data_IF_778017161300
#
_entry.id   IF_778017161300
#
_cell.length_a   1.000
_cell.length_b   1.000
_cell.length_c   1.000
_cell.angle_alpha   90.00
_cell.angle_beta   90.00
_cell.angle_gamma   90.00
#
_symmetry.space_group_name_H-M   'P 1'
#
loop_
_entity.id
_entity.type
_entity.pdbx_description
1 polymer ?
#
# COMPACT_ATOMS: atom_id res chain seq x y z
N UNK A 1 -1.58 32.88 -6.06
CA UNK A 1 -2.38 32.00 -4.66
C UNK A 1 -2.39 33.28 -3.88
N UNK A 2 -3.39 33.96 -3.66
CA UNK A 2 -3.31 35.46 -2.24
C UNK A 2 -3.21 34.97 -1.34
N UNK A 3 -1.94 35.39 -0.41
CA UNK A 3 -1.95 34.89 1.11
C UNK A 3 -3.04 35.53 2.08
N UNK A 4 -3.62 34.70 2.99
CA UNK A 4 -4.63 35.22 3.66
C UNK A 4 -6.10 34.99 3.66
N UNK A 5 -6.16 34.30 2.52
CA UNK A 5 -7.77 33.50 1.78
C UNK A 5 -7.85 32.25 2.50
N UNK A 6 -6.86 31.41 2.99
CA UNK A 6 -7.06 30.03 3.55
C UNK A 6 -7.90 30.58 4.98
N UNK A 7 -6.72 31.24 5.61
CA UNK A 7 -7.75 31.34 6.85
C UNK A 7 -8.78 31.99 7.42
N UNK A 8 -9.30 32.99 6.09
CA UNK A 8 -10.47 33.95 6.05
C UNK A 8 -11.51 32.24 5.40
N UNK A 9 -11.51 31.53 5.02
CA UNK A 9 -12.56 30.60 4.77
C UNK A 9 -12.22 29.44 5.66
N UNK A 10 -11.40 29.45 6.37
CA UNK A 10 -11.50 28.27 7.58
C UNK A 10 -12.38 29.06 8.58
N UNK A 11 -11.79 30.31 8.88
CA UNK A 11 -13.03 31.43 9.86
C UNK A 11 -14.24 30.98 9.79
N UNK A 12 -14.55 31.46 8.28
CA UNK A 12 -15.84 31.38 7.53
C UNK A 12 -16.86 29.51 7.52
N UNK A 13 -15.80 28.92 8.06
CA UNK A 13 -16.92 27.40 8.24
C UNK A 13 -17.15 27.03 6.92
N UNK A 14 -15.81 27.26 5.81
CA UNK A 14 -15.97 26.85 5.08
C UNK A 14 -14.88 25.62 4.72
N UNK A 15 -15.29 24.48 5.62
CA UNK A 15 -14.51 23.65 5.52
C UNK A 15 -13.87 22.87 4.07
N UNK A 16 -12.97 23.40 3.88
CA UNK A 16 -12.16 22.79 2.65
C UNK A 16 -12.43 21.01 2.87
N UNK A 17 -13.01 20.86 1.98
CA UNK A 17 -13.77 19.56 1.49
C UNK A 17 -13.08 18.36 1.37
N UNK A 18 -11.66 18.83 1.50
CA UNK A 18 -10.32 17.88 1.52
C UNK A 18 -9.84 17.39 2.40
N UNK A 19 -10.19 17.93 3.58
CA UNK A 19 -10.07 16.94 4.84
C UNK A 19 -11.23 15.88 4.94
N UNK A 20 -12.04 15.50 4.51
CA UNK A 20 -12.77 14.42 4.49
C UNK A 20 -12.02 12.79 4.00
N UNK A 21 -11.41 13.31 3.18
CA UNK A 21 -11.10 11.98 2.80
C UNK A 21 -9.84 11.82 2.99
N UNK A 22 -8.89 12.45 3.84
CA UNK A 22 -7.74 12.91 4.67
C UNK A 22 -7.87 11.89 5.89
N UNK A 23 -9.61 12.52 7.02
CA UNK A 23 -9.66 11.68 7.81
C UNK A 23 -10.52 10.50 7.51
N UNK A 24 -10.68 10.39 7.07
CA UNK A 24 -10.90 9.17 6.46
C UNK A 24 -10.46 7.86 5.90
N UNK A 25 -9.02 8.38 5.06
CA UNK A 25 -8.21 7.57 5.37
C UNK A 25 -7.38 6.91 6.37
N UNK A 26 -7.14 8.20 7.16
CA UNK A 26 -6.28 8.08 8.95
C UNK A 26 -7.60 7.19 9.87
N UNK A 27 -8.63 7.28 9.16
CA UNK A 27 -9.04 6.27 10.23
C UNK A 27 -9.52 4.98 10.45
N UNK A 28 -9.60 4.77 8.80
CA UNK A 28 -9.57 3.27 8.26
C UNK A 28 -8.04 2.54 8.75
N UNK A 29 -7.21 3.49 8.20
CA UNK A 29 -5.45 3.26 8.86
C UNK A 29 -5.54 2.59 10.18
N UNK A 30 -6.08 3.82 11.09
CA UNK A 30 -6.06 3.10 12.96
C UNK A 30 -6.65 2.01 12.47
N UNK A 31 -8.17 2.02 12.42
CA UNK A 31 -8.78 0.65 12.51
C UNK A 31 -8.18 -0.54 11.53
N UNK A 32 -7.55 -1.05 10.39
CA UNK A 32 -6.57 -1.37 10.11
C UNK A 32 -5.56 -2.22 11.01
N UNK A 33 -4.75 -1.20 11.70
CA UNK A 33 -3.39 -1.12 12.36
C UNK A 33 -4.00 -2.00 13.31
N UNK A 34 -4.98 -1.91 14.13
CA UNK A 34 -5.66 -2.66 15.49
C UNK A 34 -6.69 -4.02 14.93
N UNK A 35 -7.05 -4.37 13.98
CA UNK A 35 -7.98 -5.12 13.56
C UNK A 35 -7.55 -6.16 12.41
N UNK A 36 -6.06 -5.33 11.68
CA UNK A 36 -5.63 -6.90 10.66
C UNK A 36 -4.68 -7.73 11.40
N UNK A 37 -4.81 -8.96 11.75
CA UNK A 37 -3.42 -10.04 11.34
C UNK A 37 -2.75 -9.64 10.86
N UNK A 38 -2.59 -9.52 9.32
CA UNK A 38 -2.10 -9.62 7.88
C UNK A 38 -0.46 -9.08 8.65
N UNK A 39 0.45 -10.05 8.16
CA UNK A 39 1.85 -9.64 7.95
C UNK A 39 2.30 -8.84 6.52
N UNK A 40 1.29 -9.06 5.35
CA UNK A 40 1.18 -8.69 4.02
C UNK A 40 1.87 -7.22 3.73
N UNK A 41 2.02 -6.23 4.69
CA UNK A 41 2.34 -5.02 4.90
C UNK A 41 3.82 -4.74 5.21
N UNK A 42 4.78 -5.91 5.42
CA UNK A 42 5.77 -5.95 5.87
C UNK A 42 6.89 -7.35 5.14
N UNK A 43 7.87 -7.27 4.76
CA UNK A 43 8.65 -8.04 3.57
C UNK A 43 10.24 -8.49 4.64
N UNK A 44 10.26 -9.66 4.88
CA UNK A 44 11.27 -9.90 6.07
C UNK A 44 12.32 -9.87 4.77
N UNK A 45 13.67 -9.83 5.79
CA UNK A 45 14.73 -9.94 4.67
C UNK A 45 15.41 -10.73 3.85
N UNK A 46 15.16 -12.01 4.18
CA UNK A 46 15.23 -12.90 3.07
C UNK A 46 14.37 -13.01 1.61
N UNK A 47 13.02 -12.38 1.85
CA UNK A 47 12.39 -12.33 0.94
C UNK A 47 12.75 -11.10 0.02
N UNK A 48 13.22 -9.82 0.86
CA UNK A 48 13.92 -8.65 0.17
C UNK A 48 14.83 -9.05 -0.57
N UNK A 49 15.36 -10.04 -0.57
CA UNK A 49 16.61 -10.37 -1.30
C UNK A 49 16.54 -11.53 -1.93
N UNK A 50 15.69 -11.87 -1.92
CA UNK A 50 15.21 -13.30 -3.05
C UNK A 50 13.94 -13.26 -3.84
N UNK A 51 13.08 -12.79 -3.54
CA UNK A 51 11.52 -12.34 -4.35
C UNK A 51 11.18 -11.23 -4.70
N UNK A 52 11.83 -10.43 -4.36
CA UNK A 52 11.51 -8.68 -5.14
C UNK A 52 12.32 -8.42 -5.95
N UNK A 53 11.87 -7.74 -7.01
CA UNK A 53 12.11 -7.48 -8.46
C UNK A 53 13.11 -6.74 -8.16
N UNK A 54 13.44 -5.56 -7.28
CA UNK A 54 15.17 -5.32 -6.91
C UNK A 54 16.46 -5.94 -6.16
N UNK A 55 15.94 -6.64 -5.49
CA UNK A 55 16.37 -8.39 -4.56
C UNK A 55 18.55 -7.75 -5.31
N UNK A 56 18.73 -7.59 -6.18
CA UNK A 56 20.16 -7.66 -6.90
C UNK A 56 20.75 -7.24 -6.09
N UNK A 57 20.22 -5.64 -6.18
CA UNK A 57 20.77 -4.87 -5.76
C UNK A 57 20.82 -4.11 -4.04
N UNK A 58 19.76 -4.96 -3.62
CA UNK A 58 19.48 -4.72 -2.42
C UNK A 58 20.32 -6.23 -1.74
N UNK A 59 21.03 -7.12 -2.08
CA UNK A 59 21.84 -7.93 -2.15
C UNK A 59 23.63 -7.61 -1.65
N UNK A 60 23.64 -7.12 -2.87
CA UNK A 60 24.82 -6.38 -2.60
C UNK A 60 25.03 -5.44 -1.71
N UNK A 61 24.08 -4.55 -1.40
CA UNK A 61 23.82 -3.75 -0.59
C UNK A 61 24.38 -4.08 1.07
N UNK A 62 23.24 -5.34 1.13
CA UNK A 62 23.69 -6.02 2.07
C UNK A 62 25.12 -6.77 2.55
N UNK A 63 25.20 -7.35 1.63
CA UNK A 63 26.86 -7.89 1.69
C UNK A 63 27.79 -6.91 2.07
N UNK A 64 27.43 -5.89 1.85
CA UNK A 64 28.99 -4.73 1.66
C UNK A 64 28.76 -4.48 3.56
N UNK A 65 27.14 -3.98 3.85
CA UNK A 65 26.96 -3.51 5.27
C UNK A 65 27.38 -4.79 6.31
N UNK A 66 26.86 -5.96 5.92
CA UNK A 66 27.18 -7.40 7.03
C UNK A 66 28.85 -7.08 6.75
N UNK A 67 29.29 -7.07 5.88
CA UNK A 67 31.01 -7.04 5.79
C UNK A 67 31.82 -5.88 6.60
N UNK A 68 31.14 -4.72 6.41
CA UNK A 68 31.45 -4.03 6.97
C UNK A 68 31.27 -3.68 8.53
N UNK A 69 30.35 -4.69 9.38
CA UNK A 69 29.69 -4.61 11.02
C UNK A 69 29.94 -5.61 11.23
N UNK A 70 30.71 -6.73 10.73
CA UNK A 70 30.97 -8.17 10.76
C UNK A 70 30.04 -8.73 11.73
N UNK A 71 29.27 -8.81 10.68
CA UNK A 71 27.46 -9.12 11.92
C UNK A 71 27.08 -10.47 10.61
N UNK A 72 26.71 -11.31 11.37
CA UNK A 72 26.05 -12.54 10.51
C UNK A 72 25.00 -12.34 9.70
N UNK A 73 24.51 -12.83 8.95
CA UNK A 73 23.12 -12.75 7.90
C UNK A 73 21.98 -13.28 8.81
N UNK A 74 21.84 -14.12 9.84
CA UNK A 74 20.95 -14.29 10.85
C UNK A 74 21.03 -12.91 11.94
N UNK A 75 21.74 -12.83 12.81
CA UNK A 75 22.04 -11.11 13.53
C UNK A 75 21.35 -10.15 13.28
N UNK A 76 21.95 -9.77 11.68
CA UNK A 76 20.93 -9.08 11.36
C UNK A 76 19.69 -9.02 10.73
N UNK A 77 18.80 -10.19 10.52
CA UNK A 77 17.68 -10.71 9.81
C UNK A 77 16.75 -10.28 10.85
N UNK A 78 17.07 -11.20 12.19
CA UNK A 78 15.72 -11.01 13.56
C UNK A 78 15.67 -9.45 13.78
N UNK A 79 16.88 -8.40 13.96
CA UNK A 79 16.89 -7.18 14.18
C UNK A 79 16.24 -6.17 12.82
N UNK A 80 16.02 -6.87 11.59
CA UNK A 80 15.37 -5.92 11.22
C UNK A 80 13.90 -6.38 10.66
N UNK A 81 13.72 -7.76 11.00
CA UNK A 81 12.21 -8.38 10.95
C UNK A 81 11.29 -7.73 11.74
N UNK A 82 12.17 -7.61 13.45
CA UNK A 82 11.52 -6.79 14.53
C UNK A 82 11.17 -5.28 13.89
N UNK A 83 12.28 -4.44 13.78
CA UNK A 83 11.88 -3.20 12.91
C UNK A 83 11.19 -3.00 11.86
N UNK A 84 11.36 -3.66 10.86
CA UNK A 84 10.11 -3.71 9.54
C UNK A 84 8.78 -3.95 9.85
N UNK A 85 8.89 -5.02 11.14
CA UNK A 85 6.92 -5.11 11.91
C UNK A 85 5.97 -3.87 12.49
N UNK A 86 7.57 -3.24 12.77
CA UNK A 86 6.93 -1.70 13.87
C UNK A 86 6.65 -0.46 12.86
N UNK A 87 7.59 -0.51 11.35
CA UNK A 87 7.31 0.56 10.85
C UNK A 87 6.55 0.44 9.65
N UNK A 88 6.07 -0.68 9.12
CA UNK A 88 5.38 -1.51 8.10
C UNK A 88 3.74 -0.65 8.54
N UNK A 89 3.14 -0.48 9.67
CA UNK A 89 2.26 -0.06 10.18
C UNK A 89 1.83 1.75 9.53
N UNK A 90 2.49 1.90 10.19
CA UNK A 90 2.70 3.98 9.56
C UNK A 90 3.46 4.20 8.12
N UNK A 91 3.83 2.65 7.75
CA UNK A 91 5.16 3.78 6.38
C UNK A 91 3.68 3.49 5.51
N UNK A 92 2.18 2.87 5.21
CA UNK A 92 1.79 3.09 4.17
C UNK A 92 1.04 4.12 3.80
N UNK A 93 0.91 5.55 4.53
CA UNK A 93 0.82 6.94 4.33
C UNK A 93 1.82 6.96 3.14
N UNK A 94 2.76 6.62 2.81
CA UNK A 94 3.70 6.73 1.73
C UNK A 94 3.33 6.25 0.66
N UNK A 95 2.59 4.65 0.33
CA UNK A 95 1.98 4.11 -0.56
C UNK A 95 0.87 5.16 -1.53
N UNK A 96 0.61 6.19 -0.94
CA UNK A 96 -0.70 6.80 -1.27
C UNK A 96 -0.10 8.03 -1.83
N UNK A 97 1.17 8.68 -1.92
CA UNK A 97 1.45 9.91 -3.04
C UNK A 97 2.21 8.83 -4.26
N UNK A 98 2.60 8.32 -4.00
CA UNK A 98 3.52 6.93 -5.40
C UNK A 98 2.24 6.37 -6.12
N UNK A 99 1.37 6.63 -5.67
CA UNK A 99 0.16 5.84 -5.84
C UNK A 99 -0.31 7.01 -7.23
N UNK A 100 -0.80 8.12 -6.70
CA UNK A 100 -1.18 9.59 -7.00
C UNK A 100 -0.48 10.07 -8.15
N UNK A 101 1.15 9.80 -8.30
CA UNK A 101 1.50 10.07 -9.25
C UNK A 101 1.46 9.29 -10.34
N UNK A 102 1.18 7.47 -10.20
CA UNK A 102 0.62 6.82 -10.98
C UNK A 102 -0.50 7.17 -11.51
N UNK A 103 -1.55 7.66 -10.82
CA UNK A 103 -2.68 7.72 -11.53
C UNK A 103 -3.07 9.42 -12.09
N UNK A 104 -2.02 10.41 -11.59
CA UNK A 104 -1.60 11.66 -12.73
C UNK A 104 -1.46 11.70 -13.68
N UNK A 105 -0.44 10.22 -14.26
CA UNK A 105 0.09 10.12 -15.67
C UNK A 105 -1.23 9.21 -16.14
N UNK A 106 -1.52 8.09 -15.83
CA UNK A 106 -2.34 7.46 -16.35
C UNK A 106 -3.92 8.01 -16.98
N UNK A 107 -4.31 8.66 -15.60
CA UNK A 107 -5.48 9.22 -16.30
C UNK A 107 -5.91 10.72 -15.76
N UNK A 108 -4.40 11.14 -16.56
CA UNK A 108 -4.34 12.75 -16.67
C UNK A 108 -5.84 13.10 -17.62
N UNK A 109 -6.38 14.47 -16.95
CA UNK A 109 -7.17 15.12 -17.54
C UNK A 109 -6.98 16.50 -16.91
N UNK A 110 -6.82 17.80 -17.92
CA UNK A 110 -6.69 18.86 -17.87
C UNK A 110 -7.52 19.86 -16.64
N UNK A 111 -8.36 18.51 -16.37
CA UNK A 111 -9.11 19.39 -15.58
C UNK A 111 -9.26 19.37 -13.73
N UNK A 112 -8.31 18.35 -14.06
CA UNK A 112 -8.11 18.06 -12.56
C UNK A 112 -6.70 18.66 -12.20
N UNK A 113 -6.49 18.76 -10.92
CA UNK A 113 -5.03 19.45 -10.13
C UNK A 113 -4.27 18.05 -9.74
N UNK A 114 -3.10 18.16 -9.57
CA UNK A 114 -2.56 16.71 -8.71
C UNK A 114 -3.07 16.44 -8.04
N UNK A 115 -3.99 17.78 -6.54
CA UNK A 115 -4.66 17.14 -5.02
C UNK A 115 -6.04 16.28 -5.48
N UNK A 116 -6.21 16.32 -6.86
CA UNK A 116 -7.84 15.53 -7.26
C UNK A 116 -7.26 13.95 -7.21
N UNK A 117 -5.71 13.60 -8.05
CA UNK A 117 -5.50 12.70 -8.18
C UNK A 117 -4.68 11.76 -6.44
N UNK A 118 -4.68 12.82 -5.38
CA UNK A 118 -4.33 12.36 -4.28
C UNK A 118 -5.36 12.02 -3.58
N UNK A 119 -6.49 12.76 -3.35
CA UNK A 119 -7.91 12.05 -2.96
C UNK A 119 -8.12 10.77 -3.96
N UNK A 120 -8.04 11.07 -5.01
CA UNK A 120 -8.38 9.50 -5.17
C UNK A 120 -7.92 8.02 -4.91
N UNK A 121 -6.28 8.69 -4.55
CA UNK A 121 -5.55 7.61 -4.18
C UNK A 121 -5.98 7.41 -2.73
N UNK A 122 -6.00 8.30 -1.73
CA UNK A 122 -6.49 8.48 -0.47
C UNK A 122 -7.92 7.16 -0.60
N UNK A 123 -8.97 7.21 -1.19
CA UNK A 123 -10.01 7.05 -1.15
C UNK A 123 -9.72 5.59 -1.77
N UNK A 124 -9.29 5.29 -2.36
CA UNK A 124 -8.60 3.67 -2.79
C UNK A 124 -7.94 3.11 -1.81
N UNK A 125 -7.14 3.55 -1.50
CA UNK A 125 -6.49 2.92 -0.04
C UNK A 125 -7.36 3.02 1.00
N UNK A 126 -7.57 3.48 0.89
CA UNK A 126 -8.91 3.65 2.41
C UNK A 126 -9.88 2.29 2.58
N UNK A 127 -10.79 2.12 0.73
CA UNK A 127 -11.34 1.33 0.75
C UNK A 127 -10.24 -0.13 1.29
N UNK A 128 -9.28 -0.09 0.35
CA UNK A 128 -8.06 -1.52 0.33
C UNK A 128 -8.19 -2.21 1.37
N UNK A 129 -7.52 -1.16 2.08
CA UNK A 129 -7.50 -1.34 4.07
C UNK A 129 -9.00 -2.14 4.23
N UNK A 130 -10.22 -1.32 4.38
CA UNK A 130 -11.26 -1.99 4.63
C UNK A 130 -11.76 -3.31 4.21
N UNK A 131 -10.98 -3.45 2.91
CA UNK A 131 -11.61 -4.68 2.21
C UNK A 131 -10.50 -5.64 2.42
N UNK A 132 -9.44 -5.36 3.00
CA UNK A 132 -8.34 -6.22 3.50
C UNK A 132 -8.89 -6.99 4.49
N UNK A 133 -10.04 -6.03 5.69
CA UNK A 133 -10.01 -6.72 6.90
C UNK A 133 -11.53 -7.48 6.94
N UNK A 134 -12.48 -6.93 5.85
CA UNK A 134 -13.54 -7.71 5.68
C UNK A 134 -13.55 -8.75 4.56
N UNK A 135 -12.40 -8.71 3.70
CA UNK A 135 -12.55 -9.85 3.18
C UNK A 135 -12.30 -11.19 3.68
N UNK A 136 -11.16 -11.07 5.01
CA UNK A 136 -10.98 -12.31 5.02
C UNK A 136 -12.25 -13.11 6.29
N UNK A 137 -12.91 -12.45 6.60
CA UNK A 137 -13.93 -13.61 7.59
C UNK A 137 -14.78 -13.73 6.03
N UNK A 138 -15.14 -12.93 5.48
CA UNK A 138 -15.79 -13.30 4.49
C UNK A 138 -15.64 -14.58 3.19
N UNK A 139 -14.55 -14.60 2.95
CA UNK A 139 -13.50 -15.60 2.34
C UNK A 139 -13.43 -16.81 3.25
N UNK A 140 -13.11 -17.00 4.35
CA UNK A 140 -13.11 -18.34 5.15
C UNK A 140 -14.93 -19.23 5.02
N UNK A 141 -15.83 -17.76 5.22
CA UNK A 141 -17.32 -18.33 5.00
C UNK A 141 -17.73 -19.06 3.93
N UNK A 142 -17.03 -18.53 2.55
CA UNK A 142 -17.30 -18.89 1.34
C UNK A 142 -16.83 -19.92 0.74
N UNK A 143 -15.07 -20.28 1.23
CA UNK A 143 -14.69 -21.01 1.17
C UNK A 143 -15.20 -22.50 1.84
N UNK A 144 -15.57 -22.50 3.23
CA UNK A 144 -16.16 -23.64 3.41
C UNK A 144 -17.71 -23.70 2.87
N UNK A 145 -18.57 -23.26 2.49
CA UNK A 145 -19.58 -23.42 1.42
C UNK A 145 -19.04 -23.99 0.43
N UNK A 146 -17.79 -23.57 -0.65
CA UNK A 146 -16.85 -24.36 -1.91
C UNK A 146 -16.21 -25.64 -1.14
N UNK A 147 -16.05 -25.56 0.09
CA UNK A 147 -15.62 -27.16 0.27
C UNK A 147 -16.55 -28.66 -0.18
N UNK A 148 -17.61 -27.88 0.17
CA UNK A 148 -19.00 -28.59 0.28
C UNK A 148 -19.40 -29.33 -1.33
N UNK A 149 -18.62 -28.92 -2.43
CA UNK A 149 -18.39 -29.22 -3.60
C UNK A 149 -16.58 -29.52 -4.01
N UNK A 150 -16.03 -29.04 -3.71
CA UNK A 150 -14.22 -28.82 -3.78
C UNK A 150 -13.74 -28.74 -2.66
N UNK A 151 -13.25 -30.40 -1.86
CA UNK A 151 -12.86 -30.13 -0.82
C UNK A 151 -11.37 -29.18 -0.61
N UNK A 152 -10.68 -29.53 -1.67
CA UNK A 152 -9.17 -29.25 -2.02
C UNK A 152 -9.42 -28.01 -2.05
N UNK A 153 -10.64 -26.49 -1.88
CA UNK A 153 -10.24 -25.24 -1.73
C UNK A 153 -10.18 -25.06 -0.37
N UNK A 154 -8.86 -24.26 -0.59
CA UNK A 154 -8.22 -23.49 1.20
C UNK A 154 -9.08 -22.01 1.25
N UNK A 155 -8.84 -21.37 2.29
CA UNK A 155 -8.99 -19.73 2.51
C UNK A 155 -8.54 -19.09 1.78
N UNK A 156 -7.49 -19.26 1.96
CA UNK A 156 -5.79 -18.26 1.20
C UNK A 156 -6.62 -17.89 -0.09
N UNK A 157 -6.69 -19.38 -0.97
CA UNK A 157 -7.04 -19.32 -2.19
C UNK A 157 -8.31 -18.38 -2.91
N UNK A 158 -8.81 -18.59 -1.73
CA UNK A 158 -10.50 -18.03 -2.05
C UNK A 158 -9.79 -16.42 -1.89
N UNK A 159 -9.11 -16.49 -0.61
CA UNK A 159 -8.65 -14.69 -0.42
C UNK A 159 -8.17 -14.06 -1.22
N UNK A 160 -6.92 -14.89 -1.97
CA UNK A 160 -6.42 -14.32 -3.12
C UNK A 160 -7.03 -14.15 -4.37
N UNK A 161 -7.70 -15.13 -4.60
CA UNK A 161 -8.77 -14.49 -6.07
C UNK A 161 -9.30 -13.80 -5.62
N UNK A 162 -9.96 -13.21 -4.03
CA UNK A 162 -11.12 -12.36 -4.55
C UNK A 162 -10.50 -10.72 -4.46
N UNK A 163 -9.30 -10.83 -3.62
CA UNK A 163 -8.73 -9.56 -3.34
C UNK A 163 -9.05 -8.78 -4.31
N UNK A 164 -7.92 -9.29 -5.56
CA UNK A 164 -7.76 -7.83 -6.93
C UNK A 164 -8.86 -8.38 -7.54
N UNK A 165 -9.62 -9.02 -7.70
CA UNK A 165 -11.17 -8.71 -8.04
C UNK A 165 -11.85 -7.41 -7.76
N UNK A 166 -11.71 -7.12 -6.28
CA UNK A 166 -12.39 -6.45 -5.72
C UNK A 166 -11.91 -5.02 -5.78
N UNK A 167 -10.40 -5.01 -5.60
CA UNK A 167 -9.73 -3.79 -6.15
C UNK A 167 -10.04 -3.13 -7.89
N UNK A 168 -9.90 -3.86 -8.29
CA UNK A 168 -10.14 -3.89 -9.86
C UNK A 168 -11.84 -3.60 -10.09
N UNK A 169 -12.77 -4.18 -9.16
CA UNK A 169 -14.32 -3.67 -9.60
C UNK A 169 -14.43 -2.22 -8.46
N UNK A 170 -13.59 -1.79 -7.70
CA UNK A 170 -13.88 -0.72 -7.11
C UNK A 170 -12.75 0.28 -8.04
N UNK A 171 -11.67 0.08 -8.49
CA UNK A 171 -11.26 1.22 -9.34
C UNK A 171 -12.01 1.27 -10.33
N UNK A 172 -12.57 0.10 -11.50
CA UNK A 172 -13.45 0.57 -12.13
C UNK A 172 -14.80 1.19 -11.89
N UNK A 173 -15.28 1.14 -11.20
CA UNK A 173 -16.17 1.84 -10.65
C UNK A 173 -16.06 3.23 -10.12
N UNK A 174 -14.25 3.67 -9.47
CA UNK A 174 -14.39 4.71 -8.84
C UNK A 174 -13.91 5.57 -10.03
N UNK A 175 -13.39 5.52 -11.31
CA UNK A 175 -12.77 5.80 -12.37
C UNK A 175 -14.11 6.24 -13.07
N UNK A 176 -14.81 5.35 -13.19
CA UNK A 176 -16.33 6.09 -14.08
C UNK A 176 -16.61 7.11 -13.47
N UNK A 177 -17.28 7.05 -11.64
CA UNK A 177 -17.26 7.98 -11.54
C UNK A 177 -17.02 9.29 -11.37
N UNK A 178 -15.18 9.01 -10.97
CA UNK A 178 -14.85 10.09 -10.79
C UNK A 178 -14.16 10.82 -12.04
N UNK A 179 -13.60 10.72 -12.99
CA UNK A 179 -12.63 10.86 -13.98
C UNK A 179 -14.16 11.04 -15.52
N UNK A 180 -15.37 10.11 -15.37
CA UNK A 180 -16.14 10.45 -16.28
C UNK A 180 -15.40 9.80 -17.37
N UNK A 181 -14.83 8.55 -17.48
CA UNK A 181 -13.67 7.90 -18.45
C UNK A 181 -15.33 7.32 -19.78
N UNK A 182 -15.30 7.64 -21.08
CA UNK A 182 -15.89 6.54 -21.85
C UNK A 182 -15.65 5.21 -21.25
N UNK A 183 -16.17 4.11 -21.45
CA UNK A 183 -16.09 3.16 -21.19
C UNK A 183 -14.93 1.72 -21.32
N UNK A 184 -14.77 2.06 -22.76
CA UNK A 184 -13.61 1.64 -23.33
C UNK A 184 -12.24 1.86 -22.64
N UNK A 185 -12.15 3.38 -22.57
CA UNK A 185 -10.97 3.85 -21.95
C UNK A 185 -10.98 3.79 -20.60
N UNK A 186 -11.82 3.41 -19.91
CA UNK A 186 -11.84 3.18 -18.69
C UNK A 186 -11.08 1.50 -18.60
N UNK A 187 -11.46 0.33 -19.45
CA UNK A 187 -11.06 -0.77 -19.30
C UNK A 187 -9.47 -0.41 -19.36
N UNK A 188 -9.07 -0.03 -20.41
CA UNK A 188 -7.74 0.14 -21.19
C UNK A 188 -6.82 0.98 -19.97
N UNK A 189 -7.62 2.06 -18.97
CA UNK A 189 -6.86 2.72 -18.18
C UNK A 189 -6.67 2.27 -16.76
N UNK A 190 -7.87 0.58 -16.65
CA UNK A 190 -8.32 -0.14 -15.50
C UNK A 190 -6.63 -0.79 -15.62
N UNK A 191 -6.42 -1.44 -16.45
CA UNK A 191 -5.32 -2.30 -17.25
C UNK A 191 -3.98 -1.74 -16.06
N UNK A 192 -3.59 -0.45 -17.05
CA UNK A 192 -2.82 0.37 -16.55
C UNK A 192 -2.52 0.50 -15.43
N UNK A 193 -3.64 1.25 -14.65
CA UNK A 193 -3.82 1.55 -13.13
C UNK A 193 -3.58 0.96 -12.52
N UNK A 194 -3.88 -0.90 -12.85
CA UNK A 194 -3.59 -2.10 -11.80
C UNK A 194 -1.60 -2.20 -12.02
N UNK A 195 -1.24 -2.75 -13.05
CA UNK A 195 -0.48 -2.49 -13.34
C UNK A 195 0.61 -1.59 -12.49
N UNK A 196 0.00 -0.07 -12.75
CA UNK A 196 0.96 0.88 -11.96
C UNK A 196 0.42 0.81 -10.74
N UNK A 197 -0.31 -0.16 -9.88
CA UNK A 197 -0.46 -0.15 -8.62
C UNK A 197 0.57 -1.19 -7.99
N UNK A 198 0.78 -2.39 -8.78
CA UNK A 198 1.67 -3.71 -8.50
C UNK A 198 3.48 -2.86 -8.50
N UNK A 199 3.79 -1.72 -9.31
CA UNK A 199 4.80 -1.21 -9.52
C UNK A 199 4.81 -0.10 -8.21
N UNK A 200 3.98 0.31 -8.16
CA UNK A 200 3.72 1.30 -6.78
C UNK A 200 4.06 0.85 -5.20
N UNK A 201 3.38 -0.38 -5.41
CA UNK A 201 3.61 -1.20 -4.13
C UNK A 201 5.05 -1.68 -4.01
N UNK A 202 5.75 -2.15 -5.12
CA UNK A 202 7.06 -2.58 -5.20
C UNK A 202 8.07 -1.24 -4.57
N UNK A 203 7.48 0.00 -5.26
CA UNK A 203 8.67 0.83 -4.90
C UNK A 203 8.13 1.65 -3.36
N UNK A 204 6.71 0.91 -2.80
CA UNK A 204 6.70 1.29 -1.23
C UNK A 204 7.37 0.24 -0.56
N UNK A 205 7.74 -1.25 -1.14
CA UNK A 205 8.76 -1.98 -0.40
C UNK A 205 10.11 -1.55 -0.27
N UNK A 206 10.51 -1.40 -1.35
CA UNK A 206 11.89 -0.66 -1.69
C UNK A 206 11.98 0.30 -1.02
N UNK A 207 11.28 1.79 -0.54
CA UNK A 207 11.67 2.60 -0.05
C UNK A 207 11.30 2.28 1.55
N UNK A 208 10.61 1.44 1.78
CA UNK A 208 10.34 0.45 3.49
C UNK A 208 11.82 -0.36 3.85
N UNK A 209 12.32 -0.88 2.34
CA UNK A 209 13.07 -1.70 2.88
C UNK A 209 14.81 -0.68 3.38
N UNK A 210 14.85 0.19 2.66
CA UNK A 210 15.63 1.27 2.72
C UNK A 210 15.92 1.93 4.35
N UNK A 211 14.69 2.63 4.52
CA UNK A 211 14.32 2.95 5.79
C UNK A 211 15.00 1.91 6.89
N UNK A 212 14.09 0.88 7.07
CA UNK A 212 14.74 -0.21 7.59
C UNK A 212 16.08 -0.64 7.98
N UNK A 213 16.39 -0.73 6.65
CA UNK A 213 17.76 -0.96 6.35
C UNK A 213 19.05 0.01 7.17
N UNK A 214 18.62 1.25 7.06
CA UNK A 214 19.30 2.66 7.76
C UNK A 214 19.19 2.52 9.46
N UNK A 215 17.73 2.20 9.81
CA UNK A 215 17.39 2.30 11.16
C UNK A 215 18.17 1.14 11.86
N UNK A 216 18.31 -0.28 11.15
CA UNK A 216 18.95 -0.92 11.71
C UNK A 216 20.35 -0.76 11.88
N UNK A 217 20.40 0.00 13.28
CA UNK A 217 22.10 0.19 13.66
C UNK A 217 22.34 -0.74 14.56
N UNK A 218 23.55 -1.50 14.29
CA UNK A 218 24.33 -2.70 15.40
C UNK A 218 25.11 -1.13 16.54
N UNK A 219 24.62 -1.73 18.05
CA UNK A 219 25.81 -1.06 19.02
C UNK A 219 26.84 -2.28 18.79
N UNK A 220 28.00 -1.18 19.07
CA UNK A 220 29.09 -1.92 19.18
C UNK A 220 29.04 -2.97 20.52
N UNK A 221 27.84 -3.24 21.15
CA UNK A 221 28.33 -4.13 22.22
C UNK A 221 27.83 -5.36 22.65
N UNK A 222 28.19 -6.12 21.47
CA UNK A 222 27.61 -7.08 21.15
C UNK A 222 28.98 -8.60 20.77
N UNK A 223 30.10 -8.10 21.27
CA UNK A 223 31.51 -8.67 21.25
C UNK A 223 31.52 -9.49 22.80
#
# INVERSE_FOLDING_TARGET
>A
MKPGQFELNFFNGQRIDFLRPITFFLLINVLFVIFSPLTDFYVTLLDQVTLQPYSGFVKDWLDFKLSAMNVSFEGFEDRYNQVVKLLARSTIIIQVPIFAVFAFIICYQRRYFFADYLVFSLNFHAWLLLWVVVLQPFAVGLASLIRLVAPAVNNWQVYLTLLPIGAMIYLLIAMNRFFQFRWWSTIIRLALIFAAYQVSHSIFRFVQFFITFYMVDVPLDSF
#
